data_IF_860205993987
#
_entry.id   IF_860205993987
#
_cell.length_a   1.000
_cell.length_b   1.000
_cell.length_c   1.000
_cell.angle_alpha   90.00
_cell.angle_beta   90.00
_cell.angle_gamma   90.00
#
_symmetry.space_group_name_H-M   'P 1'
#
loop_
_entity.id
_entity.type
_entity.pdbx_description
1 polymer ?
#
# COMPACT_ATOMS: atom_id res chain seq x y z
N UNK A 1 -14.68 -1.75 -18.54
CA UNK A 1 -13.22 -1.83 -18.14
C UNK A 1 -12.39 -0.83 -18.06
N UNK A 2 -13.00 0.48 -17.70
CA UNK A 2 -12.01 1.14 -17.66
C UNK A 2 -12.04 2.17 -15.91
N UNK A 3 -12.42 1.49 -14.89
CA UNK A 3 -12.80 1.82 -13.73
C UNK A 3 -11.56 1.69 -12.53
N UNK A 4 -10.58 0.47 -12.83
CA UNK A 4 -9.25 0.43 -12.29
C UNK A 4 -8.06 0.90 -12.57
N UNK A 5 -7.97 1.67 -14.02
CA UNK A 5 -7.14 2.74 -14.27
C UNK A 5 -7.11 4.21 -13.91
N UNK A 6 -8.43 4.11 -13.62
CA UNK A 6 -8.68 5.70 -12.89
C UNK A 6 -8.22 6.07 -11.81
N UNK A 7 -7.34 5.48 -11.36
CA UNK A 7 -6.54 5.90 -9.61
C UNK A 7 -5.66 5.84 -10.41
N UNK A 8 -4.54 6.98 -10.55
CA UNK A 8 -3.50 7.60 -10.02
C UNK A 8 -2.84 7.86 -11.61
N UNK A 9 -3.54 8.34 -12.77
CA UNK A 9 -2.45 8.83 -13.85
C UNK A 9 -1.98 10.22 -13.32
N UNK A 10 -2.76 10.92 -11.98
CA UNK A 10 -2.45 11.82 -11.15
C UNK A 10 -2.30 12.19 -9.45
N UNK A 11 -1.91 10.94 -9.46
CA UNK A 11 -1.12 11.24 -8.20
C UNK A 11 0.27 10.68 -8.13
N UNK A 12 1.08 11.94 -8.63
CA UNK A 12 2.20 11.90 -7.68
C UNK A 12 2.05 11.40 -6.10
N UNK A 13 2.35 10.39 -5.82
CA UNK A 13 2.40 10.09 -4.21
C UNK A 13 1.71 11.21 -3.30
N UNK A 14 0.90 11.34 -3.31
CA UNK A 14 -0.37 11.72 -2.54
C UNK A 14 -0.99 10.96 -1.45
N UNK A 15 0.23 10.13 -0.89
CA UNK A 15 0.50 10.21 0.60
C UNK A 15 1.05 11.87 0.84
N UNK A 16 0.50 12.35 1.80
CA UNK A 16 1.50 13.45 2.31
C UNK A 16 3.49 12.73 2.61
N UNK A 17 3.75 12.43 1.70
CA UNK A 17 5.32 11.66 2.39
C UNK A 17 6.06 12.69 2.88
N UNK A 18 5.81 12.90 4.32
CA UNK A 18 6.69 13.76 5.04
C UNK A 18 8.24 14.16 4.26
N UNK A 19 8.57 14.92 4.05
CA UNK A 19 10.02 14.86 3.60
C UNK A 19 11.34 15.55 4.76
N UNK A 20 12.03 14.20 4.74
CA UNK A 20 12.92 15.07 6.21
C UNK A 20 14.45 14.86 5.71
N UNK A 21 14.88 15.97 5.94
CA UNK A 21 16.55 16.08 5.80
C UNK A 21 17.14 15.01 6.39
N UNK A 22 18.37 14.19 5.62
CA UNK A 22 18.82 13.12 5.96
C UNK A 22 19.93 14.07 7.69
N UNK A 23 19.73 14.83 7.53
CA UNK A 23 20.80 15.06 9.55
C UNK A 23 19.27 15.26 9.99
N UNK A 24 18.46 15.65 10.13
CA UNK A 24 17.07 15.75 10.92
C UNK A 24 16.76 14.47 11.26
N UNK A 25 16.89 13.47 10.18
CA UNK A 25 16.34 12.03 10.36
C UNK A 25 17.60 11.59 11.43
N UNK A 26 18.39 11.61 10.96
CA UNK A 26 19.68 11.39 11.98
C UNK A 26 18.98 11.48 13.44
N UNK A 27 18.69 12.81 13.73
CA UNK A 27 18.96 13.54 15.11
C UNK A 27 17.15 12.88 15.58
N UNK A 28 16.41 12.45 15.11
CA UNK A 28 14.72 12.22 15.36
C UNK A 28 14.90 10.98 14.88
N UNK A 29 16.09 10.02 14.91
CA UNK A 29 15.64 8.72 13.89
C UNK A 29 14.61 7.89 14.94
N UNK A 30 14.61 7.84 16.21
CA UNK A 30 13.91 7.23 17.60
C UNK A 30 12.14 7.35 17.29
N UNK A 31 11.75 8.83 16.98
CA UNK A 31 10.73 9.61 17.09
C UNK A 31 10.18 9.04 15.13
N UNK A 32 11.01 9.06 14.58
CA UNK A 32 10.46 8.54 13.48
C UNK A 32 10.08 7.62 12.95
N UNK A 33 11.07 6.02 13.57
CA UNK A 33 10.50 4.79 13.92
C UNK A 33 8.99 4.50 14.38
N UNK A 34 9.09 5.06 15.37
CA UNK A 34 7.76 5.30 16.78
C UNK A 34 6.83 5.69 15.89
N UNK A 35 7.13 6.91 15.11
CA UNK A 35 5.75 7.61 13.95
C UNK A 35 5.53 6.46 12.49
N UNK A 36 6.25 5.93 12.20
CA UNK A 36 6.02 5.03 11.41
C UNK A 36 5.38 3.82 11.88
N UNK A 37 5.68 2.98 13.02
CA UNK A 37 4.38 2.51 13.46
C UNK A 37 3.34 2.40 13.68
N UNK A 38 2.98 3.60 14.45
CA UNK A 38 1.73 3.68 14.93
C UNK A 38 0.74 4.46 13.72
N UNK A 39 1.28 5.24 13.30
CA UNK A 39 0.29 5.68 11.76
C UNK A 39 0.31 5.21 10.73
N UNK A 40 1.09 3.69 10.62
CA UNK A 40 1.27 3.36 9.34
C UNK A 40 1.74 4.06 8.02
N UNK A 41 2.43 4.87 8.54
CA UNK A 41 3.23 6.54 7.25
C UNK A 41 4.37 5.69 6.97
N UNK A 42 5.32 6.92 5.91
CA UNK A 42 6.12 6.13 5.43
C UNK A 42 6.90 7.94 5.39
N UNK A 43 8.14 7.98 5.38
CA UNK A 43 8.72 9.01 5.62
C UNK A 43 9.79 9.22 4.60
N UNK A 44 10.03 10.16 3.42
CA UNK A 44 10.89 10.07 3.17
C UNK A 44 12.58 11.10 3.41
N UNK A 45 13.81 10.71 3.14
CA UNK A 45 14.58 10.95 3.58
C UNK A 45 15.20 11.66 2.36
N UNK A 46 15.76 12.75 2.64
CA UNK A 46 16.23 13.54 1.39
C UNK A 46 17.63 13.87 2.30
N UNK A 47 18.63 14.09 0.34
CA UNK A 47 19.83 14.42 0.87
C UNK A 47 19.86 15.70 -0.33
N UNK A 48 20.80 16.91 0.13
CA UNK A 48 20.53 18.00 -0.31
C UNK A 48 19.24 18.23 -1.58
N UNK A 49 18.03 18.10 -0.84
CA UNK A 49 16.68 18.44 -1.20
C UNK A 49 16.09 17.50 -2.05
N UNK A 50 17.08 16.16 -2.60
CA UNK A 50 16.92 14.84 -3.11
C UNK A 50 16.06 13.67 -2.79
N UNK A 51 15.09 13.68 -2.52
CA UNK A 51 14.56 11.63 -1.73
C UNK A 51 15.62 11.04 -2.09
N UNK A 52 15.98 10.17 -1.64
CA UNK A 52 17.09 9.24 -1.16
C UNK A 52 16.98 8.23 -0.45
N UNK A 53 16.43 7.66 0.20
CA UNK A 53 15.54 7.12 1.08
C UNK A 53 14.51 6.96 1.61
N UNK A 54 13.50 5.72 1.97
CA UNK A 54 12.60 5.74 3.11
C UNK A 54 12.14 4.80 4.02
N UNK A 55 11.77 5.82 4.94
CA UNK A 55 11.82 4.43 6.21
C UNK A 55 10.06 4.16 6.19
N UNK A 56 9.75 3.01 6.55
CA UNK A 56 8.72 2.74 7.11
C UNK A 56 8.55 1.64 8.17
N UNK A 57 7.85 1.47 8.68
CA UNK A 57 7.62 -0.01 10.07
C UNK A 57 7.93 -1.51 9.07
N UNK A 58 8.10 -2.09 10.12
CA UNK A 58 8.47 -3.81 9.09
C UNK A 58 7.48 -4.23 8.55
N UNK A 59 6.16 -3.78 9.36
CA UNK A 59 5.11 -4.40 9.10
C UNK A 59 4.13 -4.09 7.70
N UNK A 60 4.55 -2.79 7.48
CA UNK A 60 4.40 -2.03 6.60
C UNK A 60 5.02 -2.79 5.23
N UNK A 61 5.92 -3.19 5.18
CA UNK A 61 7.61 -3.77 4.66
C UNK A 61 6.96 -4.91 3.83
N UNK A 62 6.68 -5.56 5.33
CA UNK A 62 5.96 -7.37 4.63
C UNK A 62 5.16 -7.38 4.00
N UNK A 63 4.10 -6.35 4.22
CA UNK A 63 2.14 -6.11 3.96
C UNK A 63 3.23 -6.00 2.28
N UNK A 64 3.74 -5.01 2.10
CA UNK A 64 3.94 -4.57 0.25
C UNK A 64 4.75 -5.48 -0.47
N UNK A 65 5.85 -6.51 0.75
CA UNK A 65 5.92 -7.55 -0.19
C UNK A 65 5.11 -8.59 -0.76
N UNK A 66 4.16 -8.96 0.68
CA UNK A 66 2.75 -10.37 0.31
C UNK A 66 2.09 -9.59 -0.83
N UNK A 67 1.59 -7.99 -1.05
CA UNK A 67 1.03 -7.78 -1.82
C UNK A 67 1.68 -7.88 -3.13
N UNK A 68 3.24 -7.51 -3.72
CA UNK A 68 3.79 -8.05 -4.46
C UNK A 68 3.89 -9.44 -4.92
N UNK A 69 3.62 -9.93 -4.00
CA UNK A 69 4.03 -11.99 -4.21
C UNK A 69 2.42 -11.93 -4.84
N UNK A 70 1.31 -11.63 -4.43
CA UNK A 70 -0.05 -11.90 -5.04
C UNK A 70 -0.08 -10.69 -6.24
N UNK A 71 0.58 -10.23 -6.72
CA UNK A 71 0.13 -9.81 -8.08
C UNK A 71 1.37 -10.17 -9.20
N UNK A 72 2.17 -10.94 -8.55
CA UNK A 72 3.42 -11.66 -9.15
C UNK A 72 2.80 -13.26 -10.52
N UNK A 73 1.68 -13.27 -9.71
CA UNK A 73 0.88 -14.62 -10.00
C UNK A 73 -0.50 -13.85 -11.04
N UNK A 74 -0.49 -13.85 -12.12
CA UNK A 74 -1.21 -13.45 -13.06
C UNK A 74 -2.42 -14.22 -13.31
N UNK A 75 -2.76 -15.79 -12.47
CA UNK A 75 -4.17 -16.11 -12.54
C UNK A 75 -4.83 -15.52 -11.80
N UNK A 76 -3.97 -15.81 -10.02
CA UNK A 76 -4.41 -15.08 -8.69
C UNK A 76 -4.94 -13.59 -9.19
N UNK A 77 -4.38 -12.90 -10.37
CA UNK A 77 -4.78 -11.31 -10.44
C UNK A 77 -5.95 -11.90 -11.15
N UNK A 78 -5.99 -12.56 -12.00
CA UNK A 78 -7.60 -12.48 -13.11
C UNK A 78 -8.65 -12.85 -11.86
N UNK A 79 -8.35 -13.70 -11.28
CA UNK A 79 -9.31 -14.41 -10.22
C UNK A 79 -9.99 -12.99 -9.36
N UNK A 80 -8.81 -12.54 -8.88
CA UNK A 80 -8.97 -11.31 -7.77
C UNK A 80 -9.52 -10.34 -8.61
N UNK A 81 -9.18 -9.89 -9.75
CA UNK A 81 -10.18 -8.76 -10.83
C UNK A 81 -11.31 -9.07 -11.08
N UNK A 82 -11.78 -10.53 -11.38
CA UNK A 82 -13.43 -10.84 -11.58
C UNK A 82 -14.17 -11.35 -10.85
N UNK A 83 -13.86 -11.60 -8.99
CA UNK A 83 -14.22 -11.41 -7.86
C UNK A 83 -15.05 -9.79 -7.59
N UNK A 84 -13.74 -8.91 -7.84
CA UNK A 84 -13.86 -7.30 -7.63
C UNK A 84 -15.04 -6.85 -8.20
N UNK A 85 -15.32 -7.17 -9.69
CA UNK A 85 -16.40 -6.91 -10.70
C UNK A 85 -17.34 -7.69 -10.00
N UNK A 86 -17.94 -8.99 -9.68
CA UNK A 86 -18.80 -9.52 -8.86
C UNK A 86 -19.35 -8.66 -7.65
N UNK A 87 -18.18 -8.56 -6.95
CA UNK A 87 -18.98 -7.74 -5.79
C UNK A 87 -19.40 -6.94 -5.97
N UNK A 88 -18.64 -5.74 -6.97
CA UNK A 88 -19.43 -3.94 -7.08
C UNK A 88 -20.83 -4.42 -7.89
N UNK A 89 -21.27 -6.05 -8.89
CA UNK A 89 -22.27 -5.68 -9.07
C UNK A 89 -23.46 -6.42 -8.25
N UNK A 90 -22.77 -6.63 -7.10
CA UNK A 90 -23.94 -7.34 -5.65
C UNK A 90 -24.12 -8.81 -6.41
N UNK A 91 -23.14 -9.46 -6.73
CA UNK A 91 -23.14 -11.01 -7.38
C UNK A 91 -22.13 -11.34 -6.03
N UNK A 92 -22.87 -11.79 -4.62
CA UNK A 92 -22.75 -12.73 -3.70
C UNK A 92 -23.04 -13.46 -3.54
N UNK A 93 -22.85 -14.80 -2.42
CA UNK A 93 -23.63 -15.87 -2.05
C UNK A 93 -23.59 -15.45 -0.77
N UNK A 94 -24.68 -15.95 -0.24
CA UNK A 94 -24.23 -15.73 1.33
C UNK A 94 -24.01 -17.17 2.12
N UNK A 95 -23.15 -17.02 3.18
CA UNK A 95 -22.74 -18.71 3.36
C UNK A 95 -23.52 -19.72 3.68
N UNK A 96 -24.83 -19.39 4.20
CA UNK A 96 -25.76 -20.30 3.80
C UNK A 96 -25.74 -21.17 2.88
N UNK A 97 -26.10 -20.68 1.62
CA UNK A 97 -26.34 -20.86 -0.03
C UNK A 97 -25.56 -21.50 -0.80
N UNK A 98 -23.94 -21.59 0.28
CA UNK A 98 -22.92 -21.92 0.06
C UNK A 98 -22.47 -23.88 0.56
N UNK A 99 -22.74 -23.58 1.94
CA UNK A 99 -22.58 -24.30 3.04
C UNK A 99 -23.70 -25.07 3.94
N UNK A 100 -24.92 -24.45 3.52
CA UNK A 100 -26.39 -24.88 4.12
C UNK A 100 -26.44 -26.46 4.13
N UNK A 101 -25.57 -26.82 5.33
CA UNK A 101 -25.54 -28.55 5.62
C UNK A 101 -26.19 -28.53 6.99
#
# INVERSE_FOLDING_TARGET
>A
MATIMAIKKDRTMAESYKYVPITKAKNDLLEIVRQVEKEDSAIAVTKNGVPAAVILSMERFERLLETLEILSDEETVKSLRKSIRQARAGKWVRYEEVFGR
#
